data_IF_988273023531
#
_entry.id   IF_988273023531
#
_cell.length_a   1.000
_cell.length_b   1.000
_cell.length_c   1.000
_cell.angle_alpha   90.00
_cell.angle_beta   90.00
_cell.angle_gamma   90.00
#
_symmetry.space_group_name_H-M   'P 1'
#
loop_
_entity.id
_entity.type
_entity.pdbx_description
1 polymer ?
#
# COMPACT_ATOMS: atom_id res chain seq x y z
N UNK A 1 11.67 -23.18 -20.77
CA UNK A 1 10.32 -23.67 -19.81
C UNK A 1 9.51 -22.73 -20.68
N UNK A 2 8.10 -23.13 -20.51
CA UNK A 2 7.48 -21.48 -21.19
C UNK A 2 7.00 -20.83 -19.83
N UNK A 3 7.35 -19.58 -19.98
CA UNK A 3 6.30 -18.56 -18.26
C UNK A 3 5.36 -19.21 -18.44
N UNK A 4 4.70 -19.34 -17.21
CA UNK A 4 3.43 -19.63 -17.18
C UNK A 4 2.69 -18.65 -16.47
N UNK A 5 1.89 -18.04 -17.46
CA UNK A 5 1.28 -16.91 -17.83
C UNK A 5 -0.26 -17.14 -16.31
N UNK A 6 0.38 -16.70 -15.25
CA UNK A 6 -0.72 -16.64 -14.06
C UNK A 6 -1.55 -15.79 -13.92
N UNK A 7 -1.79 -14.86 -15.30
CA UNK A 7 -2.98 -14.01 -15.50
C UNK A 7 -3.94 -14.76 -16.04
N UNK A 8 -3.61 -15.13 -16.86
CA UNK A 8 -4.47 -16.15 -17.95
C UNK A 8 -5.54 -17.42 -17.17
N UNK A 9 -5.13 -17.60 -16.27
CA UNK A 9 -5.49 -19.10 -15.03
C UNK A 9 -6.39 -18.60 -13.69
N UNK A 10 -6.37 -16.80 -13.63
CA UNK A 10 -7.58 -16.62 -12.77
C UNK A 10 -8.37 -15.34 -13.70
N UNK A 11 -9.03 -15.39 -14.48
CA UNK A 11 -10.78 -14.93 -14.71
C UNK A 11 -10.17 -13.66 -16.05
N UNK A 12 -10.39 -14.00 -16.92
CA UNK A 12 -10.73 -12.64 -18.21
C UNK A 12 -9.60 -12.06 -19.08
N UNK A 13 -9.73 -11.43 -19.78
CA UNK A 13 -8.78 -10.80 -20.50
C UNK A 13 -7.70 -9.93 -19.02
N UNK A 14 -6.46 -9.86 -19.73
CA UNK A 14 -5.68 -8.77 -19.01
C UNK A 14 -6.08 -6.84 -18.48
N UNK A 15 -6.96 -6.50 -17.63
CA UNK A 15 -7.60 -5.36 -17.34
C UNK A 15 -6.70 -4.31 -17.90
N UNK A 16 -7.79 -3.72 -18.87
CA UNK A 16 -7.37 -2.42 -19.47
C UNK A 16 -6.99 -1.10 -18.57
N UNK A 17 -5.86 -0.57 -19.14
CA UNK A 17 -5.56 1.17 -18.15
C UNK A 17 -7.33 1.12 -17.51
N UNK A 18 -8.27 1.77 -18.16
CA UNK A 18 -9.33 2.56 -17.56
C UNK A 18 -10.17 1.64 -16.53
N UNK A 19 -10.16 0.07 -16.93
CA UNK A 19 -10.63 -0.72 -15.38
C UNK A 19 -9.74 -0.84 -14.50
N UNK A 20 -8.32 -0.47 -14.79
CA UNK A 20 -7.37 -0.41 -13.20
C UNK A 20 -7.20 0.62 -12.74
N UNK A 21 -7.57 1.82 -13.71
CA UNK A 21 -7.99 2.98 -12.73
C UNK A 21 -9.11 3.41 -12.16
N UNK A 22 -10.25 2.36 -12.87
CA UNK A 22 -11.70 2.49 -12.12
C UNK A 22 -11.35 1.51 -10.69
N UNK A 23 -10.58 0.37 -10.54
CA UNK A 23 -10.40 -0.74 -10.23
C UNK A 23 -9.86 0.29 -8.62
N UNK A 24 -8.75 0.88 -9.05
CA UNK A 24 -7.81 1.83 -7.41
C UNK A 24 -8.86 2.99 -6.96
N UNK A 25 -9.76 3.75 -7.75
CA UNK A 25 -10.67 4.45 -7.09
C UNK A 25 -11.40 4.21 -5.66
N UNK A 26 -11.92 2.91 -6.72
CA UNK A 26 -13.04 1.81 -5.60
C UNK A 26 -11.88 1.34 -4.54
N UNK A 27 -11.28 1.17 -4.99
CA UNK A 27 -10.21 0.66 -3.90
C UNK A 27 -9.86 1.09 -2.37
N UNK A 28 -9.40 2.87 -3.13
CA UNK A 28 -8.84 3.89 -2.18
C UNK A 28 -10.13 4.04 -1.63
N UNK A 29 -11.80 4.50 -2.02
CA UNK A 29 -12.65 4.48 -1.47
C UNK A 29 -13.26 3.63 -0.41
N UNK A 30 -13.01 2.43 -0.52
CA UNK A 30 -12.86 1.31 0.52
C UNK A 30 -12.01 1.42 1.49
N UNK A 31 -10.68 1.49 1.17
CA UNK A 31 -9.44 1.42 2.51
C UNK A 31 -10.10 3.27 3.10
N UNK A 32 -10.52 4.41 2.58
CA UNK A 32 -10.88 5.32 3.50
C UNK A 32 -12.23 5.01 4.19
N UNK A 33 -13.39 4.44 3.89
CA UNK A 33 -14.24 3.85 4.13
C UNK A 33 -14.36 2.97 5.92
N UNK A 34 -12.66 1.92 5.78
CA UNK A 34 -12.47 1.53 6.86
C UNK A 34 -11.61 2.38 7.37
N UNK A 35 -10.79 2.92 7.39
CA UNK A 35 -9.98 3.79 8.48
C UNK A 35 -10.87 5.12 9.05
N UNK A 36 -12.11 5.10 7.98
CA UNK A 36 -13.01 6.20 9.18
C UNK A 36 -13.45 5.82 10.73
N UNK A 37 -13.79 4.34 10.79
CA UNK A 37 -14.07 4.00 12.04
C UNK A 37 -12.80 3.25 12.75
N UNK A 38 -11.36 3.82 12.45
CA UNK A 38 -10.05 3.49 13.37
C UNK A 38 -10.07 4.12 14.24
N UNK A 39 -10.15 3.81 16.13
CA UNK A 39 -10.23 4.24 17.01
C UNK A 39 -8.52 5.36 17.81
N UNK A 40 -7.27 4.76 16.52
CA UNK A 40 -6.30 5.23 16.90
C UNK A 40 -6.19 6.69 15.83
N UNK A 41 -6.83 6.31 14.92
CA UNK A 41 -6.42 7.70 13.61
C UNK A 41 -7.60 7.09 12.91
N UNK A 42 -8.58 8.21 12.64
CA UNK A 42 -9.91 8.44 11.61
C UNK A 42 -8.98 8.80 10.37
N UNK A 43 -9.34 8.52 9.04
CA UNK A 43 -9.55 9.43 7.89
C UNK A 43 -9.97 10.48 8.04
N UNK A 44 -9.28 11.97 8.25
CA UNK A 44 -10.27 13.16 8.29
C UNK A 44 -11.29 13.29 7.13
N UNK A 45 -12.31 14.44 7.41
CA UNK A 45 -13.49 14.20 6.62
C UNK A 45 -12.85 14.78 4.88
N UNK A 46 -11.95 15.78 4.87
CA UNK A 46 -11.30 16.15 3.62
C UNK A 46 -10.81 15.32 3.27
N UNK A 47 -10.27 14.31 3.13
CA UNK A 47 -9.96 13.27 2.15
C UNK A 47 -11.23 12.36 1.48
N UNK A 48 -12.67 12.16 2.39
CA UNK A 48 -13.50 11.87 1.66
C UNK A 48 -14.59 12.70 1.09
N UNK A 49 -14.18 13.78 1.07
CA UNK A 49 -14.86 15.52 0.14
C UNK A 49 -13.43 14.97 -1.37
N UNK A 50 -12.49 15.01 -1.03
CA UNK A 50 -11.02 15.06 -2.28
C UNK A 50 -11.94 13.49 -3.23
N UNK A 51 -12.42 12.74 -2.69
CA UNK A 51 -12.41 11.47 -3.28
C UNK A 51 -14.27 11.64 -4.18
N UNK A 52 -14.81 12.57 -3.05
CA UNK A 52 -16.08 12.69 -3.43
C UNK A 52 -16.12 14.07 -4.60
N UNK A 53 -15.62 14.84 -4.65
CA UNK A 53 -15.13 15.67 -5.70
C UNK A 53 -14.65 15.12 -7.20
N UNK A 54 -13.66 13.92 -6.95
CA UNK A 54 -13.17 13.26 -8.50
C UNK A 54 -13.99 11.90 -8.31
N UNK A 55 -15.51 11.86 -7.97
CA UNK A 55 -16.48 10.43 -8.37
C UNK A 55 -16.87 10.72 -9.99
N UNK A 56 -16.40 11.39 -10.17
CA UNK A 56 -17.17 11.86 -12.17
C UNK A 56 -15.76 11.56 -13.39
N UNK A 57 -14.80 11.77 -12.40
CA UNK A 57 -13.44 11.83 -13.08
C UNK A 57 -12.80 10.09 -12.68
N UNK A 58 -13.41 9.24 -11.17
CA UNK A 58 -12.60 8.34 -10.86
C UNK A 58 -11.17 8.34 -11.16
N UNK A 59 -11.31 9.56 -10.60
CA UNK A 59 -9.16 9.94 -10.26
C UNK A 59 -8.64 9.07 -9.08
N UNK A 60 -7.55 8.72 -9.28
CA UNK A 60 -7.06 8.65 -7.46
C UNK A 60 -6.33 10.07 -7.83
N UNK A 61 -6.65 10.77 -5.98
CA UNK A 61 -6.17 11.69 -5.49
C UNK A 61 -4.45 12.06 -5.79
N UNK A 62 -4.01 12.61 -5.53
CA UNK A 62 -2.44 12.75 -5.67
C UNK A 62 -1.63 12.35 -4.48
N UNK A 63 -2.16 12.33 -3.16
CA UNK A 63 -2.36 11.43 -2.13
C UNK A 63 -2.39 10.36 -1.95
N UNK A 64 -3.20 9.63 -2.89
CA UNK A 64 -3.43 8.33 -2.55
C UNK A 64 -1.96 7.49 -3.75
N UNK A 65 -2.05 6.27 -3.34
CA UNK A 65 -0.90 5.80 -3.97
C UNK A 65 -1.41 4.10 -4.14
N UNK A 66 -2.44 3.39 -4.59
CA UNK A 66 -2.10 1.75 -5.30
C UNK A 66 -1.05 0.94 -5.42
N UNK A 67 -1.27 0.27 -5.05
CA UNK A 67 -0.08 -0.88 -5.24
C UNK A 67 -0.07 -2.34 -5.49
N UNK A 68 -0.79 -3.44 -6.30
CA UNK A 68 -0.97 -4.36 -6.32
C UNK A 68 0.03 -5.07 -6.79
N UNK A 69 0.43 -6.29 -5.82
CA UNK A 69 1.02 -7.65 -6.20
C UNK A 69 0.38 -8.90 -5.86
N UNK A 70 1.06 -9.78 -6.86
CA UNK A 70 1.10 -11.29 -6.82
C UNK A 70 1.25 -11.83 -5.37
N UNK A 71 0.74 -12.45 -4.68
CA UNK A 71 0.89 -13.70 -3.75
C UNK A 71 0.38 -15.06 -3.95
N UNK A 72 0.96 -15.99 -2.95
CA UNK A 72 0.83 -17.06 -2.84
C UNK A 72 -0.87 -17.11 -2.10
N UNK A 73 -1.60 -17.69 -2.10
CA UNK A 73 -2.91 -17.93 -1.37
C UNK A 73 -2.84 -17.97 -0.13
N UNK A 74 -3.05 -16.82 0.87
CA UNK A 74 -2.76 -15.75 2.29
C UNK A 74 -4.28 -15.16 2.18
N UNK A 75 -4.91 -15.61 2.91
CA UNK A 75 -5.97 -14.90 3.69
C UNK A 75 -4.97 -13.89 4.74
N UNK A 76 -4.73 -12.62 4.21
CA UNK A 76 -4.96 -11.96 5.46
C UNK A 76 -6.27 -11.54 5.99
N UNK A 77 -5.68 -11.17 7.08
CA UNK A 77 -6.70 -10.09 7.48
C UNK A 77 -7.77 -9.15 6.69
N UNK A 78 -8.59 -8.94 6.20
CA UNK A 78 -9.37 -8.16 5.05
C UNK A 78 -9.33 -7.02 5.29
N UNK A 79 -8.33 -5.89 5.38
CA UNK A 79 -7.99 -4.48 5.99
C UNK A 79 -7.49 -4.73 7.00
N UNK A 80 -6.34 -5.31 7.39
CA UNK A 80 -5.01 -4.69 7.53
C UNK A 80 -4.46 -3.15 7.21
N UNK A 81 -4.91 -2.31 8.69
CA UNK A 81 -5.04 -0.58 8.52
C UNK A 81 -3.95 -0.03 9.46
N UNK A 82 -3.30 1.03 9.13
CA UNK A 82 -2.58 1.98 9.93
C UNK A 82 -2.92 3.09 9.67
N UNK A 83 -2.96 3.66 10.23
CA UNK A 83 -3.29 4.50 10.35
C UNK A 83 -2.06 5.65 11.53
N UNK A 84 -1.97 7.34 11.47
CA UNK A 84 -1.50 7.93 12.11
C UNK A 84 -1.70 9.39 11.60
N UNK A 85 -2.05 9.98 12.67
CA UNK A 85 -1.64 11.96 12.36
C UNK A 85 -0.22 12.29 12.56
N UNK A 86 0.50 12.92 12.10
CA UNK A 86 1.50 13.61 11.70
C UNK A 86 1.27 14.88 11.69
N UNK A 87 1.82 16.14 12.56
CA UNK A 87 1.88 17.14 12.52
C UNK A 87 0.37 17.99 12.42
N UNK A 88 -0.45 17.20 12.63
CA UNK A 88 -2.25 17.54 12.17
C UNK A 88 -2.68 16.95 10.68
N UNK A 89 -1.47 16.06 10.11
CA UNK A 89 -2.00 15.48 8.84
C UNK A 89 -1.87 14.06 8.78
N UNK A 90 -2.96 13.44 8.26
CA UNK A 90 -2.85 12.40 8.01
C UNK A 90 -2.35 11.43 7.01
N UNK A 91 -1.48 10.54 7.60
CA UNK A 91 -1.17 9.17 6.26
C UNK A 91 -1.77 8.03 7.07
N UNK A 92 -2.25 6.74 6.24
CA UNK A 92 -2.77 5.92 6.15
C UNK A 92 -2.47 4.62 5.64
N UNK A 93 -2.58 3.26 5.53
CA UNK A 93 -1.67 2.26 4.61
C UNK A 93 -2.65 1.35 5.33
N UNK A 94 -3.74 0.82 4.14
CA UNK A 94 -4.21 -0.41 3.81
C UNK A 94 -4.10 -1.21 3.54
N UNK A 95 -4.06 -2.16 3.07
CA UNK A 95 -3.37 -3.53 2.91
C UNK A 95 -4.66 -4.87 2.65
N UNK A 96 -4.98 -5.38 1.86
CA UNK A 96 -6.46 -6.25 1.48
C UNK A 96 -5.96 -7.68 0.64
N UNK A 97 -6.02 -8.34 1.25
CA UNK A 97 -5.62 -9.70 -0.18
C UNK A 97 -7.03 -10.21 -0.92
N UNK A 98 -7.40 -9.97 -1.96
CA UNK A 98 -8.17 -10.62 -3.34
C UNK A 98 -7.69 -11.93 -4.25
N UNK A 99 -8.03 -13.07 -3.72
CA UNK A 99 -7.68 -14.28 -4.22
C UNK A 99 -6.09 -14.75 -4.13
N UNK A 100 -5.08 -14.19 -5.07
CA UNK A 100 -3.60 -14.58 -5.15
C UNK A 100 -3.67 -12.69 -5.30
N UNK A 101 -4.24 -11.81 -5.10
CA UNK A 101 -3.92 -10.50 -5.28
C UNK A 101 -3.26 -9.72 -3.61
N UNK A 102 -2.31 -9.16 -3.37
CA UNK A 102 -1.89 -8.09 -2.28
C UNK A 102 -2.66 -6.82 -2.95
N UNK A 103 -3.53 -6.05 -2.25
CA UNK A 103 -3.76 -4.69 -2.56
C UNK A 103 -3.27 -3.62 -1.35
N UNK A 104 -2.34 -2.86 -2.10
CA UNK A 104 -1.88 -2.03 -0.82
C UNK A 104 -2.03 -0.46 -1.04
N UNK A 105 -2.61 0.40 -0.13
CA UNK A 105 -3.28 1.66 -0.80
C UNK A 105 -2.46 2.39 0.62
N UNK A 106 -2.03 3.67 0.19
CA UNK A 106 -1.73 4.52 0.80
C UNK A 106 -2.41 5.60 0.56
N UNK A 107 -2.78 6.24 1.60
CA UNK A 107 -3.56 7.54 2.14
C UNK A 107 -3.00 8.83 2.41
N UNK A 108 -2.63 9.58 2.05
CA UNK A 108 -2.34 11.04 2.76
C UNK A 108 -3.35 12.00 2.45
N UNK A 109 -3.45 12.70 3.24
CA UNK A 109 -3.41 14.46 3.27
C UNK A 109 -2.72 15.12 2.01
N UNK A 110 -3.26 16.02 1.34
CA UNK A 110 -2.74 16.49 0.25
C UNK A 110 -1.44 18.42 1.00
N UNK A 111 -0.69 17.38 1.69
CA UNK A 111 0.59 18.23 2.50
C UNK A 111 1.57 17.59 2.12
N UNK A 112 2.52 18.41 1.67
CA UNK A 112 3.49 17.75 0.96
C UNK A 112 4.75 16.71 2.05
N UNK A 113 4.64 16.57 3.04
CA UNK A 113 5.11 15.95 3.89
C UNK A 113 4.52 14.09 3.86
N UNK A 114 3.08 14.65 3.86
CA UNK A 114 2.42 13.15 4.34
C UNK A 114 2.58 12.98 2.61
N UNK A 115 2.14 13.39 1.37
CA UNK A 115 2.66 12.97 0.49
C UNK A 115 3.92 12.40 -0.16
N UNK A 116 5.40 13.33 0.37
CA UNK A 116 6.44 12.50 0.35
C UNK A 116 6.86 11.24 1.32
N UNK A 117 6.05 11.19 2.28
CA UNK A 117 6.19 9.78 3.17
C UNK A 117 5.37 8.86 2.72
N UNK A 118 4.37 9.00 1.92
CA UNK A 118 3.65 7.96 0.69
C UNK A 118 4.15 7.78 -0.03
N UNK A 119 4.80 8.78 -0.82
CA UNK A 119 6.12 7.98 -1.78
C UNK A 119 7.08 7.28 -1.57
N UNK A 120 7.60 7.69 -0.67
CA UNK A 120 8.60 6.89 0.23
C UNK A 120 8.14 5.56 0.45
N UNK A 121 7.25 5.56 1.42
CA UNK A 121 6.63 4.34 1.18
C UNK A 121 6.53 3.28 0.30
N UNK A 122 5.64 3.75 -0.53
CA UNK A 122 5.60 3.11 -2.14
C UNK A 122 6.74 2.81 -2.91
N UNK A 123 7.92 3.47 -2.52
CA UNK A 123 9.41 3.26 -3.18
C UNK A 123 9.86 2.03 -1.95
N UNK A 124 9.89 2.26 -0.66
CA UNK A 124 10.23 1.23 -0.06
C UNK A 124 9.71 -0.40 -0.09
N UNK A 125 8.63 0.04 -0.41
CA UNK A 125 8.06 -1.68 -1.15
C UNK A 125 8.54 -2.25 -2.33
N UNK A 126 8.80 -1.81 -3.20
CA UNK A 126 9.28 -1.73 -4.57
C UNK A 126 11.03 -2.10 -4.21
N UNK A 127 11.76 -1.56 -3.51
CA UNK A 127 12.97 -1.42 -3.20
C UNK A 127 12.96 -3.52 -2.63
N UNK A 128 12.23 -3.66 -1.71
CA UNK A 128 11.87 -4.62 -1.15
C UNK A 128 11.49 -5.77 -2.07
N UNK A 129 10.83 -6.03 -2.83
CA UNK A 129 9.54 -6.52 -3.80
C UNK A 129 9.89 -6.06 -5.26
N UNK A 130 11.27 -5.89 -5.81
CA UNK A 130 10.88 -4.95 -7.10
C UNK A 130 10.60 -5.02 -8.60
N UNK A 131 9.90 -6.44 -8.44
CA UNK A 131 9.45 -6.85 -9.17
C UNK A 131 7.86 -7.66 -9.58
N UNK A 132 7.29 -6.88 -8.31
CA UNK A 132 6.16 -7.57 -7.79
C UNK A 132 4.54 -6.77 -8.05
N UNK A 133 5.37 -5.26 -8.34
CA UNK A 133 4.13 -4.24 -8.24
C UNK A 133 3.48 -3.72 -9.47
N UNK A 134 2.30 -3.76 -9.48
CA UNK A 134 1.75 -2.63 -10.58
C UNK A 134 1.48 -1.58 -9.76
N UNK A 135 2.07 0.13 -10.40
CA UNK A 135 1.60 1.17 -8.62
C UNK A 135 0.64 1.79 -9.99
N UNK A 136 -0.41 2.49 -9.36
CA UNK A 136 -1.14 3.48 -9.96
C UNK A 136 -1.12 4.40 -8.68
N UNK A 137 -0.97 5.62 -9.65
CA UNK A 137 -1.39 7.08 -9.03
C UNK A 137 -1.19 8.03 -9.93
N UNK A 138 -1.16 10.28 -9.53
CA UNK A 138 -1.28 10.79 -10.24
C UNK A 138 0.02 10.35 -11.34
N UNK A 139 0.94 9.90 -10.84
CA UNK A 139 2.35 10.36 -12.44
C UNK A 139 2.77 9.05 -12.35
N UNK A 140 2.13 7.61 -12.34
CA UNK A 140 2.98 6.34 -12.78
C UNK A 140 1.98 5.57 -13.38
N UNK A 141 2.52 5.10 -14.15
CA UNK A 141 2.08 4.35 -15.32
C UNK A 141 3.24 2.67 -14.97
N UNK A 142 2.95 1.90 -14.61
CA UNK A 142 3.88 0.77 -13.84
C UNK A 142 4.57 0.20 -14.97
N UNK A 143 5.75 -0.08 -14.93
CA UNK A 143 6.68 -1.06 -15.46
C UNK A 143 6.48 -2.41 -16.01
N UNK A 144 6.77 -2.99 -17.34
CA UNK A 144 6.37 -4.11 -17.88
C UNK A 144 7.31 -4.85 -16.02
N UNK A 145 5.96 -6.32 -16.58
CA UNK A 145 6.13 -6.98 -15.24
C UNK A 145 7.28 -8.91 -15.15
N UNK A 146 7.74 -8.50 -14.48
CA UNK A 146 7.99 -9.85 -13.81
C UNK A 146 7.70 -10.38 -12.94
N UNK A 147 7.25 -11.89 -12.98
CA UNK A 147 6.24 -12.27 -12.15
C UNK A 147 6.89 -13.20 -10.95
N UNK A 148 7.37 -12.09 -10.08
CA UNK A 148 7.39 -13.15 -8.41
C UNK A 148 6.11 -12.98 -7.82
N UNK A 149 5.91 -14.10 -7.02
CA UNK A 149 4.43 -14.43 -6.28
C UNK A 149 5.07 -13.93 -4.98
N UNK A 150 4.70 -12.95 -3.98
CA UNK A 150 4.96 -12.87 -2.65
C UNK A 150 4.43 -13.85 -1.73
N UNK A 151 5.38 -14.32 -0.72
CA UNK A 151 4.75 -15.51 0.23
C UNK A 151 4.18 -14.73 1.31
N UNK A 152 3.56 -15.36 2.08
CA UNK A 152 2.52 -15.16 3.24
C UNK A 152 3.00 -14.35 4.03
N UNK A 153 5.09 -14.44 4.43
CA UNK A 153 5.55 -13.57 4.86
C UNK A 153 5.67 -11.64 4.88
N UNK A 154 5.94 -12.50 3.38
CA UNK A 154 6.74 -11.24 2.57
C UNK A 154 5.37 -10.45 2.54
N UNK A 155 4.01 -10.62 2.53
CA UNK A 155 2.44 -10.24 2.28
C UNK A 155 2.30 -9.50 4.02
N UNK A 156 2.72 -10.02 4.85
CA UNK A 156 2.94 -9.19 6.34
C UNK A 156 3.86 -8.49 6.51
N UNK A 157 4.79 -8.53 5.85
CA UNK A 157 5.40 -7.08 5.99
C UNK A 157 4.89 -6.18 4.96
N UNK A 158 4.72 -6.60 3.43
CA UNK A 158 4.32 -5.31 3.05
C UNK A 158 3.05 -4.79 3.70
N UNK A 159 1.72 -5.39 4.70
CA UNK A 159 0.90 -5.05 5.23
C UNK A 159 1.26 -4.01 6.55
N UNK A 160 2.54 -4.32 6.86
CA UNK A 160 2.90 -3.65 8.30
C UNK A 160 3.96 -2.41 7.92
N UNK A 161 4.07 -1.85 6.21
CA UNK A 161 5.04 -0.84 5.75
C UNK A 161 4.97 0.47 6.90
N UNK A 162 3.66 1.23 7.46
CA UNK A 162 3.66 1.92 7.91
C UNK A 162 4.24 2.12 9.35
N UNK A 163 4.02 1.00 9.95
CA UNK A 163 4.62 0.92 11.12
C UNK A 163 5.81 0.78 11.16
N UNK A 164 6.51 0.17 10.17
CA UNK A 164 8.09 0.47 10.49
C UNK A 164 8.77 1.53 9.84
N UNK A 165 7.83 2.66 8.82
CA UNK A 165 8.22 3.86 8.47
C UNK A 165 8.50 4.25 9.82
N UNK A 166 7.43 4.25 10.15
CA UNK A 166 7.35 5.53 11.62
C UNK A 166 7.67 4.94 13.30
N UNK A 167 9.11 3.78 13.21
CA UNK A 167 9.74 3.20 14.24
C UNK A 167 8.86 3.46 15.34
N UNK A 168 7.94 2.49 15.20
CA UNK A 168 6.69 1.91 17.02
C UNK A 168 6.42 3.67 17.64
N UNK A 169 6.01 4.76 17.20
CA UNK A 169 5.33 5.67 17.52
C UNK A 169 4.07 5.41 16.39
N UNK A 170 2.31 5.75 17.40
CA UNK A 170 1.45 4.68 16.98
C UNK A 170 1.07 4.80 15.74
N UNK A 171 1.19 4.04 15.00
CA UNK A 171 0.74 3.46 13.96
C UNK A 171 -0.20 2.48 14.10
N UNK A 172 -1.14 2.03 14.27
CA UNK A 172 -1.77 0.45 14.63
C UNK A 172 -1.18 -0.07 14.23
N UNK A 173 -0.87 -0.98 14.97
CA UNK A 173 0.37 -2.25 14.60
C UNK A 173 -0.46 -3.65 14.03
N UNK A 174 -0.01 -3.74 13.02
CA UNK A 174 -0.13 -4.99 12.84
C UNK A 174 -0.41 -6.03 14.10
N UNK A 175 -1.10 -7.04 13.68
CA UNK A 175 -1.40 -7.81 15.08
C UNK A 175 -0.24 -8.60 14.86
N UNK A 176 0.87 -8.50 16.34
CA UNK A 176 1.93 -8.91 16.63
C UNK A 176 3.40 -8.46 15.77
N UNK A 177 4.67 -8.43 16.00
CA UNK A 177 5.93 -7.80 15.55
C UNK A 177 6.03 -9.04 14.31
N UNK A 178 6.61 -8.08 13.77
CA UNK A 178 7.03 -8.54 12.32
C UNK A 178 8.81 -8.74 12.65
N UNK A 179 9.25 -10.00 12.65
CA UNK A 179 10.50 -9.88 12.82
C UNK A 179 11.24 -9.94 10.78
N UNK A 180 11.83 -8.46 10.97
CA UNK A 180 12.49 -8.12 9.66
C UNK A 180 13.37 -9.14 8.71
N UNK A 181 14.36 -10.01 9.96
CA UNK A 181 14.83 -11.04 9.45
C UNK A 181 14.35 -12.26 8.31
N UNK A 182 13.05 -12.59 9.41
CA UNK A 182 12.50 -13.57 8.53
C UNK A 182 11.71 -13.31 7.07
N UNK A 183 12.07 -12.03 6.54
CA UNK A 183 10.61 -11.98 5.38
C UNK A 183 11.59 -10.54 4.46
N UNK A 184 12.41 -10.15 4.83
CA UNK A 184 13.17 -8.91 3.78
C UNK A 184 14.60 -9.74 3.85
N UNK A 185 15.32 -9.97 2.53
CA UNK A 185 16.73 -10.61 2.56
C UNK A 185 17.52 -9.46 2.81
N UNK A 186 18.52 -10.04 3.39
CA UNK A 186 19.80 -8.93 4.04
C UNK A 186 20.01 -8.41 2.76
N UNK A 187 20.46 -8.98 1.44
CA UNK A 187 20.78 -7.89 0.25
C UNK A 187 20.18 -7.03 0.09
N UNK A 188 18.37 -6.62 0.65
CA UNK A 188 17.27 -6.05 0.76
C UNK A 188 17.49 -5.23 1.39
N UNK A 189 17.92 -5.35 2.81
CA UNK A 189 17.77 -4.79 4.24
C UNK A 189 18.52 -3.23 4.08
N UNK A 190 19.46 -3.32 3.44
CA UNK A 190 20.52 -2.14 3.01
C UNK A 190 19.46 -0.67 2.17
N UNK A 191 18.86 -1.37 1.33
CA UNK A 191 17.58 -0.67 1.11
C UNK A 191 16.66 0.22 1.14
N UNK A 192 16.55 -0.03 2.52
CA UNK A 192 15.94 0.81 3.21
C UNK A 192 16.31 2.13 4.11
N UNK A 193 16.08 3.41 3.78
CA UNK A 193 16.51 4.52 4.13
C UNK A 193 15.63 4.74 5.46
N UNK A 194 15.85 4.18 6.58
CA UNK A 194 15.94 4.72 8.03
C UNK A 194 15.92 6.06 7.63
N UNK A 195 15.64 7.35 8.43
CA UNK A 195 15.83 8.38 8.96
C UNK A 195 16.34 7.59 10.11
N UNK A 196 17.37 7.96 10.62
CA UNK A 196 17.97 7.77 12.12
C UNK A 196 16.41 8.61 12.88
N UNK A 197 15.70 7.80 13.74
CA UNK A 197 14.21 8.46 14.77
C UNK A 197 15.17 8.65 15.72
N UNK A 198 14.98 10.40 14.86
CA UNK A 198 15.68 11.60 16.25
C UNK A 198 14.93 11.09 17.59
N UNK A 199 14.94 10.40 18.17
CA UNK A 199 14.59 10.50 19.56
C UNK A 199 14.41 12.01 19.85
N UNK A 200 13.27 12.53 20.02
CA UNK A 200 12.55 14.05 20.53
C UNK A 200 12.68 13.23 22.20
N UNK A 201 13.80 14.13 22.55
CA UNK A 201 14.09 13.81 24.34
C UNK A 201 12.99 15.25 24.72
#
# INVERSE_FOLDING_TARGET
>A
MPAIDFFALSVGAVPTQPQLHDFAFWAVTRALLRTHYSPRGHAPERLFRMIYERRVSRSVPEGCIVSIALTEPVAMEAGVHQSVQLDGHYIGHVAVSWGTLLISILLADPDRSTIALAHRASAQLQIWFPETFWLMGPDFEAPAHSAHVLRPSETLVAGALLGFLLDLHPADQFGTKIDLDAVVPSARQAGVPWPEATKRG
#
